data_IF_999616902014
#
_entry.id   IF_999616902014
#
_cell.length_a   1.000
_cell.length_b   1.000
_cell.length_c   1.000
_cell.angle_alpha   90.00
_cell.angle_beta   90.00
_cell.angle_gamma   90.00
#
_symmetry.space_group_name_H-M   'P 1'
#
loop_
_entity.id
_entity.type
_entity.pdbx_description
1 polymer ?
#
# COMPACT_ATOMS: atom_id res chain seq x y z
N UNK A 1 -25.45 -21.38 -19.46
CA UNK A 1 -24.97 -20.52 -18.29
C UNK A 1 -23.07 -20.49 -19.08
N UNK A 2 -23.12 -18.75 -19.28
CA UNK A 2 -22.05 -18.32 -20.06
C UNK A 2 -21.34 -17.71 -19.20
N UNK A 3 -19.93 -19.21 -18.77
CA UNK A 3 -18.87 -19.10 -17.74
C UNK A 3 -18.23 -18.45 -18.52
N UNK A 4 -18.31 -16.95 -18.00
CA UNK A 4 -17.12 -15.72 -18.40
C UNK A 4 -16.13 -15.86 -17.49
N UNK A 5 -14.90 -16.11 -18.63
CA UNK A 5 -13.28 -15.97 -17.65
C UNK A 5 -12.79 -14.78 -17.88
N UNK A 6 -12.58 -14.27 -16.84
CA UNK A 6 -11.34 -13.19 -16.98
C UNK A 6 -10.30 -13.14 -16.88
N UNK A 7 -9.34 -12.40 -17.69
CA UNK A 7 -7.70 -12.20 -17.47
C UNK A 7 -7.65 -11.33 -17.56
N UNK A 8 -6.56 -11.27 -16.43
CA UNK A 8 -5.85 -9.90 -15.88
C UNK A 8 -4.12 -10.17 -16.19
N UNK A 9 -3.92 -9.39 -16.54
CA UNK A 9 -2.55 -9.12 -16.70
C UNK A 9 -1.60 -7.92 -15.93
N UNK A 10 -0.25 -8.48 -15.81
CA UNK A 10 -0.07 -7.84 -14.49
C UNK A 10 1.58 -7.51 -14.38
N UNK A 11 2.18 -6.40 -14.48
CA UNK A 11 3.72 -5.81 -14.61
C UNK A 11 4.21 -5.99 -13.41
N UNK A 12 5.46 -6.47 -13.05
CA UNK A 12 6.37 -6.72 -11.90
C UNK A 12 7.03 -5.47 -11.96
N UNK A 13 7.08 -4.08 -11.04
CA UNK A 13 8.17 -3.26 -10.79
C UNK A 13 9.50 -3.81 -10.66
N UNK A 14 10.20 -4.39 -11.79
CA UNK A 14 11.60 -5.16 -11.06
C UNK A 14 12.37 -3.53 -11.27
N UNK A 15 13.01 -4.14 -9.41
CA UNK A 15 14.11 -2.81 -9.35
C UNK A 15 15.28 -4.17 -9.13
N UNK A 16 15.80 -4.81 -10.33
CA UNK A 16 17.24 -4.88 -10.27
C UNK A 16 18.41 -4.66 -11.05
N UNK A 17 19.52 -4.28 -10.33
CA UNK A 17 20.92 -3.80 -10.56
C UNK A 17 21.08 -2.73 -11.45
N UNK A 18 21.93 -1.79 -11.00
CA UNK A 18 22.83 -0.76 -11.51
C UNK A 18 24.19 -2.02 -12.61
N UNK A 19 24.56 -1.55 -13.29
CA UNK A 19 25.87 -1.50 -13.08
C UNK A 19 26.44 0.42 -14.02
N UNK A 20 27.15 0.56 -13.31
CA UNK A 20 28.42 1.86 -13.40
C UNK A 20 27.89 2.19 -15.02
N UNK A 21 28.84 3.71 -14.55
CA UNK A 21 28.72 4.28 -16.07
C UNK A 21 27.56 5.31 -16.91
N UNK A 22 27.27 6.46 -16.66
CA UNK A 22 27.23 7.09 -17.24
C UNK A 22 25.83 7.29 -18.48
N UNK A 23 24.81 6.94 -18.09
CA UNK A 23 23.52 7.43 -19.19
C UNK A 23 22.56 7.80 -18.28
N UNK A 24 21.86 8.73 -18.57
CA UNK A 24 21.01 9.93 -17.68
C UNK A 24 19.66 8.62 -17.83
N UNK A 25 19.02 8.20 -16.93
CA UNK A 25 18.06 7.84 -16.86
C UNK A 25 16.96 8.27 -17.16
N UNK A 26 16.04 8.01 -18.34
CA UNK A 26 14.71 7.75 -18.62
C UNK A 26 13.63 8.11 -17.73
N UNK A 27 13.20 9.44 -17.11
CA UNK A 27 12.24 9.57 -16.02
C UNK A 27 10.42 8.86 -16.64
N UNK A 28 10.41 7.62 -17.49
CA UNK A 28 9.08 7.23 -17.71
C UNK A 28 8.16 7.86 -16.63
N UNK A 29 7.23 8.89 -16.71
CA UNK A 29 6.33 9.63 -16.52
C UNK A 29 5.06 9.15 -17.36
N UNK A 30 4.39 7.44 -16.57
CA UNK A 30 3.20 6.93 -17.52
C UNK A 30 2.11 7.81 -16.63
N UNK A 31 2.06 8.57 -17.97
CA UNK A 31 0.11 9.23 -17.88
C UNK A 31 -0.79 8.07 -19.02
N UNK A 32 -1.09 7.65 -18.70
CA UNK A 32 -2.46 6.89 -19.07
C UNK A 32 -1.81 5.63 -20.18
N UNK A 33 -1.23 4.79 -19.49
CA UNK A 33 -1.36 3.28 -20.50
C UNK A 33 -2.37 3.06 -20.96
N UNK A 34 -2.80 3.25 -22.46
CA UNK A 34 -3.77 2.78 -23.51
C UNK A 34 -3.67 1.16 -23.87
N UNK A 35 -4.44 -0.12 -23.79
CA UNK A 35 -4.53 -1.31 -24.13
C UNK A 35 -3.36 -1.64 -25.14
N UNK A 36 -2.56 -1.54 -25.54
CA UNK A 36 -1.94 -1.70 -26.82
C UNK A 36 -0.49 -1.86 -26.66
N UNK A 37 -0.22 -1.86 -25.67
CA UNK A 37 1.37 -2.09 -26.01
C UNK A 37 2.96 -2.54 -25.30
N UNK A 38 2.29 -4.15 -25.30
CA UNK A 38 3.51 -4.81 -24.51
C UNK A 38 3.43 -6.25 -24.66
N UNK A 39 4.55 -6.84 -25.51
CA UNK A 39 5.18 -7.62 -25.93
C UNK A 39 5.24 -9.21 -24.97
N UNK A 40 5.38 -10.28 -25.06
CA UNK A 40 5.45 -11.23 -24.37
C UNK A 40 6.47 -12.10 -24.82
N UNK A 41 6.99 -13.41 -24.04
CA UNK A 41 7.87 -14.10 -24.76
C UNK A 41 6.62 -15.36 -24.86
N UNK A 42 6.70 -15.96 -26.05
CA UNK A 42 6.21 -17.19 -26.98
C UNK A 42 6.37 -18.22 -25.11
N UNK A 43 7.33 -18.30 -24.58
CA UNK A 43 7.62 -19.36 -23.73
C UNK A 43 7.23 -18.33 -22.39
N UNK A 44 6.18 -19.71 -21.46
CA UNK A 44 5.93 -18.99 -20.06
C UNK A 44 7.12 -19.92 -19.28
N UNK A 45 7.78 -18.46 -18.28
CA UNK A 45 8.80 -19.30 -17.62
C UNK A 45 8.11 -20.22 -16.65
N UNK A 46 7.10 -19.75 -16.28
CA UNK A 46 5.87 -20.62 -15.43
C UNK A 46 4.89 -20.69 -15.77
N UNK A 47 4.33 -21.92 -15.34
CA UNK A 47 2.52 -21.92 -15.70
C UNK A 47 1.77 -23.31 -14.37
N UNK A 48 1.18 -22.08 -13.75
CA UNK A 48 0.87 -22.81 -12.53
C UNK A 48 -0.86 -22.64 -12.25
N UNK A 49 -1.75 -23.50 -11.46
CA UNK A 49 -2.64 -23.03 -10.91
C UNK A 49 -2.13 -22.36 -9.71
N UNK A 50 -3.07 -21.47 -9.94
CA UNK A 50 -2.70 -20.33 -8.32
C UNK A 50 -3.90 -20.04 -7.93
N UNK A 51 -4.21 -19.89 -5.94
CA UNK A 51 -5.53 -19.82 -5.83
C UNK A 51 -6.16 -18.65 -5.30
N UNK A 52 -4.54 -17.39 -6.13
CA UNK A 52 -5.46 -15.74 -6.34
C UNK A 52 -4.46 -15.05 -6.88
N UNK A 53 -4.16 -13.83 -7.32
CA UNK A 53 -2.90 -13.47 -7.86
C UNK A 53 -1.73 -13.18 -7.45
N UNK A 54 -1.83 -13.11 -6.21
CA UNK A 54 -0.93 -12.74 -5.20
C UNK A 54 -0.12 -13.98 -4.96
N UNK A 55 -0.48 -15.41 -5.14
CA UNK A 55 0.40 -16.22 -5.41
C UNK A 55 0.71 -16.48 -6.85
N UNK A 56 0.70 -16.12 -7.93
CA UNK A 56 0.96 -16.31 -8.83
C UNK A 56 2.13 -14.72 -9.14
N UNK A 57 1.76 -13.50 -8.60
CA UNK A 57 2.77 -12.49 -8.20
C UNK A 57 4.63 -13.18 -7.17
N UNK A 58 4.13 -13.92 -6.44
CA UNK A 58 5.04 -14.48 -5.65
C UNK A 58 6.12 -15.39 -6.47
N UNK A 59 5.05 -16.17 -7.50
CA UNK A 59 5.62 -17.05 -8.38
C UNK A 59 6.63 -16.28 -9.66
N UNK A 60 6.30 -15.58 -9.75
CA UNK A 60 7.03 -14.14 -10.77
C UNK A 60 7.77 -13.83 -10.19
N UNK A 61 8.00 -13.53 -8.62
CA UNK A 61 9.01 -12.95 -8.31
C UNK A 61 10.18 -13.95 -7.88
N UNK A 62 9.98 -15.43 -7.74
CA UNK A 62 10.80 -16.35 -7.61
C UNK A 62 11.40 -16.91 -8.98
N UNK A 63 10.97 -16.65 -10.07
CA UNK A 63 11.42 -16.69 -11.36
C UNK A 63 12.40 -15.58 -11.69
N UNK A 64 13.71 -15.60 -11.67
CA UNK A 64 14.73 -14.90 -12.20
C UNK A 64 14.00 -14.74 -14.09
N UNK A 65 13.51 -13.61 -14.40
CA UNK A 65 13.56 -12.94 -15.51
C UNK A 65 11.97 -12.92 -16.04
N UNK A 66 11.39 -12.90 -15.01
CA UNK A 66 9.94 -12.66 -14.83
C UNK A 66 9.93 -11.52 -14.58
N UNK A 67 9.33 -10.74 -15.68
CA UNK A 67 9.02 -8.95 -15.63
C UNK A 67 7.45 -9.16 -15.49
N UNK A 68 6.40 -9.60 -15.93
CA UNK A 68 4.83 -9.34 -16.49
C UNK A 68 4.54 -11.57 -16.72
N UNK A 69 3.29 -11.20 -15.80
CA UNK A 69 2.73 -12.27 -15.88
C UNK A 69 0.90 -12.21 -15.80
N UNK A 70 0.23 -13.37 -16.22
CA UNK A 70 -1.06 -13.37 -16.57
C UNK A 70 -1.75 -14.29 -15.68
N UNK A 71 -2.91 -13.72 -14.60
CA UNK A 71 -3.66 -14.29 -13.89
C UNK A 71 -5.38 -14.41 -14.51
N UNK A 72 -5.83 -16.35 -14.55
CA UNK A 72 -7.21 -15.87 -15.48
C UNK A 72 -8.19 -16.80 -14.40
N UNK A 73 -9.36 -16.57 -14.29
CA UNK A 73 -10.27 -17.39 -13.09
C UNK A 73 -11.62 -16.95 -13.95
N UNK A 74 -12.28 -18.29 -13.11
CA UNK A 74 -13.86 -18.14 -13.66
C UNK A 74 -14.67 -17.70 -12.55
N UNK A 75 -15.31 -16.75 -12.94
CA UNK A 75 -16.49 -16.51 -11.98
C UNK A 75 -17.38 -17.52 -11.25
N UNK A 76 -17.47 -18.20 -10.20
CA UNK A 76 -18.48 -19.14 -9.96
C UNK A 76 -17.57 -19.99 -9.42
N UNK A 77 -16.31 -20.43 -9.40
CA UNK A 77 -15.30 -21.78 -9.20
C UNK A 77 -13.93 -20.96 -8.70
N UNK A 78 -14.44 -20.65 -7.36
CA UNK A 78 -13.21 -19.69 -6.68
C UNK A 78 -12.23 -21.21 -6.26
N UNK A 79 -11.70 -21.61 -6.45
CA UNK A 79 -10.64 -22.39 -6.38
C UNK A 79 -9.12 -22.29 -6.80
N UNK A 80 -8.90 -22.54 -8.23
CA UNK A 80 -7.69 -22.03 -8.35
C UNK A 80 -8.30 -21.36 -9.71
N UNK A 81 -7.24 -20.56 -10.30
CA UNK A 81 -6.89 -19.92 -10.81
C UNK A 81 -6.19 -20.06 -12.10
N UNK A 82 -5.70 -19.83 -13.67
CA UNK A 82 -4.31 -20.37 -14.29
C UNK A 82 -3.57 -18.91 -14.14
N UNK A 83 -1.85 -19.42 -13.87
CA UNK A 83 -1.30 -18.31 -14.07
C UNK A 83 0.21 -18.53 -14.35
N UNK A 84 0.37 -17.77 -15.26
CA UNK A 84 1.34 -18.11 -16.26
C UNK A 84 2.27 -16.66 -15.82
N UNK A 85 3.90 -16.57 -16.02
CA UNK A 85 4.80 -16.10 -15.95
C UNK A 85 5.55 -15.50 -17.43
N UNK A 86 6.17 -14.41 -17.54
CA UNK A 86 7.01 -14.55 -18.98
C UNK A 86 8.05 -13.19 -18.46
N UNK A 87 8.89 -13.36 -19.12
CA UNK A 87 10.54 -12.34 -19.65
C UNK A 87 9.26 -11.14 -20.47
N UNK A 88 9.44 -10.02 -20.36
CA UNK A 88 9.50 -8.88 -21.07
C UNK A 88 10.65 -8.55 -21.91
N UNK A 89 10.98 -7.54 -23.31
CA UNK A 89 11.62 -7.05 -23.63
C UNK A 89 10.70 -5.67 -24.35
N UNK A 90 11.54 -4.71 -23.65
CA UNK A 90 10.76 -3.10 -24.00
C UNK A 90 11.21 -2.72 -25.12
N UNK A 91 11.45 -3.43 -26.16
CA UNK A 91 12.07 -3.04 -27.66
C UNK A 91 10.72 -2.35 -28.21
N UNK A 92 10.23 -0.98 -28.33
CA UNK A 92 9.54 -0.34 -28.89
C UNK A 92 9.58 -0.29 -30.25
N UNK A 93 9.56 -1.63 -31.07
CA UNK A 93 8.39 -1.52 -32.28
C UNK A 93 8.14 -2.90 -32.43
N UNK A 94 6.81 -2.69 -33.12
CA UNK A 94 5.65 -3.95 -33.55
C UNK A 94 5.87 -4.78 -32.44
N UNK A 95 3.81 -4.97 -32.11
CA UNK A 95 3.33 -5.82 -32.42
C UNK A 95 2.95 -6.74 -31.13
N UNK A 96 1.98 -6.25 -30.24
CA UNK A 96 0.39 -7.26 -29.88
C UNK A 96 0.89 -8.15 -28.64
N UNK A 97 -0.11 -7.70 -28.02
CA UNK A 97 -0.85 -8.20 -26.63
C UNK A 97 -1.48 -9.33 -26.97
N UNK A 98 -1.40 -11.18 -26.76
CA UNK A 98 -2.62 -11.66 -27.71
C UNK A 98 -3.99 -11.74 -26.50
N UNK A 99 -4.55 -10.24 -26.52
CA UNK A 99 -6.30 -10.13 -25.67
C UNK A 99 -7.19 -10.89 -26.13
N UNK A 100 -7.77 -12.04 -25.87
CA UNK A 100 -9.17 -12.47 -25.68
C UNK A 100 -9.89 -11.73 -24.73
N UNK A 101 -11.22 -11.46 -25.80
CA UNK A 101 -12.56 -10.50 -25.55
C UNK A 101 -13.15 -10.63 -23.89
N UNK A 102 -12.19 -9.75 -23.15
CA UNK A 102 -12.65 -9.66 -21.43
C UNK A 102 -11.15 -9.83 -20.65
N UNK A 103 -10.30 -9.42 -21.12
CA UNK A 103 -8.81 -9.43 -20.64
C UNK A 103 -8.73 -7.56 -19.93
N UNK A 104 -8.37 -7.30 -18.58
CA UNK A 104 -8.12 -6.48 -18.14
C UNK A 104 -6.41 -6.33 -17.56
N UNK A 105 -5.82 -5.31 -18.28
CA UNK A 105 -4.25 -4.78 -17.54
C UNK A 105 -4.10 -3.85 -16.46
N UNK A 106 -3.28 -4.91 -15.14
CA UNK A 106 -2.88 -3.80 -14.05
C UNK A 106 -1.72 -3.67 -14.11
N UNK A 107 -1.33 -2.42 -13.94
CA UNK A 107 0.16 -2.42 -13.34
C UNK A 107 0.00 -2.59 -12.27
N UNK A 108 1.27 -3.26 -11.21
CA UNK A 108 1.28 -3.37 -9.82
C UNK A 108 2.07 -2.19 -9.55
N UNK A 109 0.99 -1.19 -9.80
CA UNK A 109 1.01 0.32 -8.57
C UNK A 109 0.51 0.02 -7.30
N UNK A 110 1.30 -1.32 -6.64
CA UNK A 110 2.36 -1.07 -5.51
C UNK A 110 1.28 -1.39 -4.22
N UNK A 111 -0.02 -1.01 -4.58
CA UNK A 111 -0.59 -1.41 -3.39
C UNK A 111 -2.42 -2.02 -3.18
N UNK A 112 -2.63 -2.35 -4.56
CA UNK A 112 -3.87 -2.99 -4.65
C UNK A 112 -3.89 -4.45 -4.47
N UNK A 113 -2.72 -5.01 -4.03
CA UNK A 113 -2.58 -6.48 -3.75
C UNK A 113 -2.77 -6.84 -2.49
N UNK A 114 -2.14 -5.78 -1.77
CA UNK A 114 -1.71 -5.69 0.22
C UNK A 114 -3.13 -5.62 0.26
N UNK A 115 -3.35 -6.95 1.33
CA UNK A 115 -4.49 -6.75 2.32
C UNK A 115 -4.45 -6.32 3.11
N UNK A 116 -5.03 -5.00 3.22
CA UNK A 116 -5.35 -3.93 4.13
C UNK A 116 -6.81 -3.59 4.98
N UNK A 117 -6.95 -3.12 6.12
CA UNK A 117 -8.09 -2.74 6.45
C UNK A 117 -8.51 -1.24 6.90
N UNK A 118 -9.33 -0.87 6.46
CA UNK A 118 -9.92 0.56 6.76
C UNK A 118 -10.31 1.04 7.77
N UNK A 119 -9.45 2.15 8.08
CA UNK A 119 -9.34 2.50 9.51
C UNK A 119 -10.17 3.96 9.09
N UNK A 120 -11.77 4.00 9.34
CA UNK A 120 -12.34 5.37 9.10
C UNK A 120 -13.39 5.57 10.38
N UNK A 121 -12.76 6.32 11.07
CA UNK A 121 -13.38 6.96 12.60
C UNK A 121 -12.90 8.46 12.34
N UNK A 122 -14.03 9.08 12.64
CA UNK A 122 -13.96 11.04 12.64
C UNK A 122 -13.26 11.25 14.20
N UNK A 123 -13.59 10.16 15.02
CA UNK A 123 -12.69 10.78 16.35
C UNK A 123 -11.60 10.68 16.59
N UNK A 124 -10.53 10.32 15.43
CA UNK A 124 -9.35 10.26 15.04
C UNK A 124 -9.06 11.13 14.48
N UNK A 125 -9.37 12.65 14.52
CA UNK A 125 -9.04 13.74 13.36
C UNK A 125 -8.30 14.44 14.30
N UNK A 126 -7.61 15.60 14.02
CA UNK A 126 -6.31 15.82 14.93
C UNK A 126 -7.10 16.88 15.14
N UNK A 127 -8.28 17.77 14.91
CA UNK A 127 -9.36 18.49 15.99
C UNK A 127 -10.19 18.23 16.51
N UNK A 128 -10.65 16.52 16.44
CA UNK A 128 -11.53 16.65 17.39
C UNK A 128 -10.82 15.86 18.88
N UNK A 129 -11.52 17.29 19.56
CA UNK A 129 -11.18 17.28 21.09
C UNK A 129 -12.28 15.85 22.05
N UNK A 130 -10.90 15.13 22.85
CA UNK A 130 -12.00 14.20 23.96
C UNK A 130 -12.50 14.45 24.61
N UNK A 131 -13.95 14.63 24.51
CA UNK A 131 -15.10 14.93 25.26
C UNK A 131 -15.56 13.49 26.41
N UNK A 132 -16.18 13.94 27.85
CA UNK A 132 -16.72 12.77 28.31
C UNK A 132 -17.45 11.26 27.27
N UNK A 133 -18.48 11.78 26.54
CA UNK A 133 -18.90 11.10 25.51
C UNK A 133 -17.74 9.57 24.67
N UNK A 134 -16.63 10.07 24.83
CA UNK A 134 -15.64 9.38 24.04
C UNK A 134 -15.50 8.87 25.01
N UNK A 135 -16.02 7.57 25.42
CA UNK A 135 -14.88 6.48 26.21
C UNK A 135 -13.60 6.14 25.85
N UNK A 136 -12.79 6.56 26.76
CA UNK A 136 -11.06 6.73 27.00
C UNK A 136 -10.64 5.18 26.78
N UNK A 137 -11.32 4.55 27.26
CA UNK A 137 -11.36 3.10 28.00
C UNK A 137 -11.74 1.93 27.22
N UNK A 138 -12.45 2.48 26.55
CA UNK A 138 -13.28 1.59 25.41
C UNK A 138 -12.92 2.29 23.74
N UNK A 139 -12.34 3.16 23.71
CA UNK A 139 -12.30 3.88 22.61
C UNK A 139 -10.38 2.84 22.35
N UNK A 140 -10.53 2.95 20.73
CA UNK A 140 -9.14 2.36 19.80
C UNK A 140 -8.53 1.55 20.27
N UNK A 141 -8.57 0.52 21.16
CA UNK A 141 -8.09 -0.81 21.70
C UNK A 141 -8.57 -1.63 20.63
N UNK A 142 -9.05 -1.51 19.39
CA UNK A 142 -9.66 -2.36 18.18
C UNK A 142 -8.62 -2.94 17.16
N UNK A 143 -7.18 -2.16 17.08
CA UNK A 143 -6.49 -2.25 16.08
C UNK A 143 -5.32 -3.33 16.16
N UNK A 144 -5.15 -4.08 15.79
CA UNK A 144 -4.71 -5.49 15.63
C UNK A 144 -3.32 -4.80 14.56
N UNK A 145 -1.94 -5.64 14.53
CA UNK A 145 -0.91 -5.58 13.51
C UNK A 145 -1.36 -5.64 12.43
N UNK A 146 -1.25 -5.03 11.33
CA UNK A 146 -1.70 -5.14 10.13
C UNK A 146 -1.79 -3.36 9.13
N UNK A 147 -1.68 -3.75 7.81
CA UNK A 147 -1.91 -2.80 6.67
C UNK A 147 -2.82 -2.30 7.08
N UNK A 148 -3.03 -0.68 7.18
CA UNK A 148 -4.26 -0.03 7.48
C UNK A 148 -4.26 1.01 6.22
N UNK A 149 -5.51 1.57 6.16
CA UNK A 149 -5.62 2.85 5.23
C UNK A 149 -6.73 3.59 6.00
N UNK A 150 -6.03 5.01 5.91
CA UNK A 150 -6.76 5.84 7.14
C UNK A 150 -7.64 6.87 6.17
N UNK A 151 -8.97 6.77 7.12
CA UNK A 151 -9.81 7.43 5.76
C UNK A 151 -10.56 8.78 7.40
N UNK A 152 -10.93 9.69 7.09
CA UNK A 152 -11.82 10.66 7.89
C UNK A 152 -13.01 10.59 7.07
N UNK A 153 -14.42 10.37 7.47
CA UNK A 153 -15.21 10.60 7.01
C UNK A 153 -15.39 10.12 4.98
N UNK A 154 -14.90 8.93 4.80
CA UNK A 154 -14.67 8.45 3.84
C UNK A 154 -14.14 9.19 2.80
N UNK A 155 -13.30 9.43 3.47
CA UNK A 155 -12.14 10.60 2.49
C UNK A 155 -10.58 10.33 3.17
N UNK A 156 -9.56 10.47 1.60
CA UNK A 156 -8.20 9.99 2.27
C UNK A 156 -7.88 10.55 3.70
N UNK A 157 -6.90 10.39 4.20
CA UNK A 157 -6.37 10.68 5.30
C UNK A 157 -4.73 10.11 5.69
N UNK A 158 -4.36 10.90 6.48
CA UNK A 158 -2.88 10.67 6.87
C UNK A 158 -2.57 10.88 8.02
N UNK A 159 -1.64 9.76 8.68
CA UNK A 159 -1.32 10.28 9.74
C UNK A 159 -0.50 11.28 10.21
N UNK A 160 -0.47 12.58 11.03
CA UNK A 160 -0.15 13.74 10.85
C UNK A 160 1.75 13.29 10.95
N UNK A 161 1.90 14.12 10.39
CA UNK A 161 3.89 14.16 10.68
C UNK A 161 4.33 15.40 11.58
N UNK A 162 3.34 16.17 11.94
CA UNK A 162 3.63 16.72 13.15
C UNK A 162 2.78 16.34 14.38
N UNK A 163 3.68 17.03 16.04
CA UNK A 163 3.28 16.64 17.02
C UNK A 163 1.90 17.63 17.16
N UNK A 164 1.21 16.26 17.74
CA UNK A 164 -0.48 17.21 18.46
C UNK A 164 -0.57 17.30 19.49
N UNK A 165 -1.18 18.10 19.99
CA UNK A 165 -1.71 18.36 21.45
C UNK A 165 -2.39 17.29 21.95
N UNK A 166 -1.82 17.10 23.48
CA UNK A 166 -2.88 16.19 24.18
C UNK A 166 -4.60 16.53 24.57
N UNK A 167 -5.59 15.60 24.18
CA UNK A 167 -6.70 15.17 24.11
C UNK A 167 -6.89 15.69 22.60
N UNK A 168 -6.15 15.30 22.26
CA UNK A 168 -6.64 15.45 20.77
C UNK A 168 -7.03 14.14 19.82
N UNK A 169 -7.57 14.08 18.75
CA UNK A 169 -8.20 12.97 18.04
C UNK A 169 -8.91 11.46 19.04
N UNK A 170 -9.84 11.91 19.84
CA UNK A 170 -10.61 11.26 20.77
C UNK A 170 -9.48 10.31 21.80
N UNK A 171 -8.37 11.12 21.67
CA UNK A 171 -7.47 9.87 23.31
C UNK A 171 -6.80 11.34 23.83
N UNK A 172 -6.49 10.85 24.91
CA UNK A 172 -5.55 10.52 26.35
C UNK A 172 -3.95 11.02 25.51
N UNK A 173 -4.00 9.90 24.55
CA UNK A 173 -2.14 9.54 23.89
C UNK A 173 -2.19 9.94 22.35
N UNK A 174 -2.30 11.02 21.93
CA UNK A 174 -2.58 11.02 20.05
C UNK A 174 -1.10 10.70 19.77
N UNK A 175 -0.85 9.72 18.89
CA UNK A 175 -0.21 9.31 18.44
C UNK A 175 0.11 10.14 16.93
N UNK A 176 0.96 10.19 16.71
CA UNK A 176 1.87 11.50 15.14
C UNK A 176 2.87 10.54 14.37
N UNK A 177 2.77 10.56 13.05
CA UNK A 177 4.21 9.92 12.95
C UNK A 177 5.40 11.05 12.96
N UNK A 178 6.41 10.10 12.96
CA UNK A 178 8.17 11.13 13.93
C UNK A 178 8.93 10.29 12.15
N UNK A 179 8.90 11.22 11.66
CA UNK A 179 9.72 10.95 9.94
C UNK A 179 11.09 10.64 10.53
N UNK A 180 11.74 11.29 11.84
CA UNK A 180 13.11 11.17 12.18
C UNK A 180 13.78 12.12 11.21
N UNK A 181 13.27 13.00 10.67
CA UNK A 181 14.25 13.87 9.71
C UNK A 181 13.95 13.32 8.02
N UNK A 182 13.01 12.46 7.97
CA UNK A 182 13.03 12.17 6.51
C UNK A 182 11.65 12.64 5.97
N UNK A 183 12.13 12.59 4.50
CA UNK A 183 10.24 12.72 3.91
C UNK A 183 9.45 11.50 4.44
N UNK A 184 8.46 11.91 3.11
CA UNK A 184 7.41 10.61 3.35
C UNK A 184 8.21 10.03 2.20
N UNK A 185 7.82 8.76 1.80
CA UNK A 185 8.31 8.00 0.83
C UNK A 185 7.67 8.02 -0.21
N UNK A 186 8.61 8.16 -1.32
CA UNK A 186 7.99 8.25 -2.94
C UNK A 186 7.18 7.34 -3.47
N UNK A 187 6.15 7.45 -4.20
CA UNK A 187 5.17 6.78 -4.83
C UNK A 187 6.13 5.62 -5.41
N UNK A 188 6.05 4.26 -4.50
CA UNK A 188 6.90 3.46 -5.07
C UNK A 188 7.23 2.57 -4.12
N UNK A 189 7.70 3.42 -2.64
CA UNK A 189 8.70 2.83 -1.32
C UNK A 189 7.81 3.01 -0.47
N UNK A 190 8.61 1.71 0.27
CA UNK A 190 8.26 2.10 2.11
C UNK A 190 8.88 2.92 2.94
N UNK A 191 8.64 3.29 3.97
CA UNK A 191 9.61 3.69 4.70
C UNK A 191 9.67 3.22 6.25
N UNK A 192 10.78 2.85 6.77
CA UNK A 192 10.68 2.63 8.29
C UNK A 192 10.55 3.74 8.94
N UNK A 193 9.75 3.47 10.00
CA UNK A 193 9.54 5.32 10.96
C UNK A 193 8.63 4.73 12.30
N UNK A 194 8.75 5.52 12.86
CA UNK A 194 7.79 5.36 14.24
C UNK A 194 6.73 6.02 15.05
N UNK A 195 5.72 6.10 15.32
CA UNK A 195 4.98 7.14 15.90
C UNK A 195 4.97 7.33 17.33
N UNK A 196 4.36 8.58 17.60
CA UNK A 196 4.94 9.10 19.03
C UNK A 196 3.89 9.43 19.50
N UNK A 197 3.97 9.31 20.69
CA UNK A 197 2.96 10.23 22.08
C UNK A 197 3.04 11.78 21.53
N UNK A 198 2.32 12.32 21.41
CA UNK A 198 1.98 14.32 20.86
C UNK A 198 2.14 14.87 22.59
N UNK A 199 2.36 16.21 21.94
CA UNK A 199 2.32 16.96 23.40
C UNK A 199 1.67 16.91 24.38
N UNK A 200 2.17 16.03 25.52
CA UNK A 200 0.87 16.10 26.95
C UNK A 200 2.14 16.72 28.11
N UNK A 201 1.24 17.30 29.04
CA UNK A 201 1.61 18.40 29.88
C UNK A 201 2.63 17.71 30.57
N UNK A 202 2.97 16.43 30.92
CA UNK A 202 3.93 16.01 32.11
C UNK A 202 5.24 15.80 31.05
N UNK A 203 5.55 15.00 29.55
CA UNK A 203 6.11 14.97 28.46
C UNK A 203 7.10 16.30 27.87
N UNK A 204 6.57 17.13 28.23
CA UNK A 204 6.72 18.34 27.30
C UNK A 204 8.54 18.79 27.52
N UNK A 205 9.39 18.29 28.32
CA UNK A 205 10.70 18.52 28.99
C UNK A 205 11.32 16.91 28.66
N UNK A 206 10.39 16.13 27.79
CA UNK A 206 10.81 14.61 27.65
C UNK A 206 11.00 15.21 26.44
N UNK A 207 12.72 14.76 25.43
CA UNK A 207 13.05 15.63 24.35
C UNK A 207 12.86 14.79 22.85
N UNK A 208 13.01 13.84 22.46
CA UNK A 208 12.83 12.83 21.10
C UNK A 208 11.17 12.33 21.30
N UNK A 209 10.59 11.62 20.48
CA UNK A 209 9.73 10.56 20.73
C UNK A 209 9.41 9.70 21.82
N UNK A 210 7.92 10.50 22.44
CA UNK A 210 7.57 9.94 23.44
C UNK A 210 6.74 7.96 23.66
N UNK A 211 7.14 7.30 23.94
CA UNK A 211 6.69 6.20 23.90
C UNK A 211 6.54 5.35 22.07
N UNK A 212 8.08 5.49 21.35
CA UNK A 212 8.03 4.64 19.83
C UNK A 212 7.01 3.98 19.95
N UNK A 213 6.54 3.77 18.80
CA UNK A 213 5.85 2.36 18.06
C UNK A 213 6.65 2.25 16.44
N UNK A 214 7.00 1.17 16.38
CA UNK A 214 7.47 1.07 14.76
C UNK A 214 6.03 1.21 13.79
N UNK A 215 6.53 1.83 12.75
CA UNK A 215 5.31 1.94 11.39
C UNK A 215 6.24 1.69 9.98
N UNK A 216 5.59 1.15 9.37
CA UNK A 216 6.15 0.92 8.14
C UNK A 216 5.10 1.48 7.38
N UNK A 217 5.34 3.24 6.00
CA UNK A 217 4.65 3.47 5.81
C UNK A 217 5.07 2.89 3.93
N UNK A 218 4.20 3.14 3.70
CA UNK A 218 3.74 2.66 1.56
C UNK A 218 3.01 3.73 0.80
N UNK A 219 3.55 4.38 0.08
CA UNK A 219 3.01 5.14 -0.74
C UNK A 219 2.33 4.45 -1.81
N UNK A 220 0.99 4.68 -2.19
CA UNK A 220 0.61 3.86 -3.30
C UNK A 220 -0.26 4.83 -4.54
N UNK A 221 0.06 6.25 -4.22
CA UNK A 221 0.32 6.82 -5.11
C UNK A 221 -0.97 7.86 -4.43
N UNK A 222 -2.44 7.02 -4.89
CA UNK A 222 -3.69 7.86 -4.45
C UNK A 222 -3.92 7.81 -3.03
N UNK A 223 -3.24 7.11 -2.20
CA UNK A 223 -2.99 7.00 -0.68
C UNK A 223 -2.49 6.50 0.04
N UNK A 224 -1.60 6.47 1.31
CA UNK A 224 -0.76 5.96 1.99
C UNK A 224 -1.27 4.29 2.75
N UNK A 225 -0.49 3.52 2.80
CA UNK A 225 -0.75 2.55 3.54
C UNK A 225 -0.31 2.76 4.80
N UNK A 226 -0.16 2.17 6.08
CA UNK A 226 0.36 2.33 7.39
C UNK A 226 0.57 0.61 8.08
N UNK A 227 1.81 0.21 7.88
CA UNK A 227 1.41 -1.38 8.91
C UNK A 227 1.60 -0.44 10.44
N UNK A 228 0.43 -0.41 11.09
CA UNK A 228 0.35 -0.13 12.49
C UNK A 228 -0.18 -1.25 13.05
N UNK A 229 0.63 -1.14 14.49
CA UNK A 229 0.73 -2.16 15.49
C UNK A 229 -0.68 -1.75 16.85
N UNK A 230 -0.88 -2.34 17.27
CA UNK A 230 -1.45 -2.14 19.00
C UNK A 230 -0.87 -1.40 19.85
N UNK A 231 -1.74 -0.41 19.92
CA UNK A 231 -1.04 0.64 20.65
C UNK A 231 -1.36 0.19 22.20
N UNK A 232 -0.65 0.76 23.36
CA UNK A 232 -0.54 0.14 24.89
C UNK A 232 -1.62 0.23 25.82
N UNK A 233 -2.89 1.18 24.85
CA UNK A 233 -3.91 1.81 25.86
C UNK A 233 -5.05 1.81 24.97
N UNK A 234 -6.54 1.77 25.27
CA UNK A 234 -7.40 2.16 24.94
C UNK A 234 -6.93 3.73 24.41
N UNK A 235 -6.91 4.02 25.62
CA UNK A 235 -7.04 5.64 25.49
C UNK A 235 -5.42 6.57 24.86
N UNK A 236 -5.31 5.80 23.84
CA UNK A 236 -4.02 6.22 23.00
C UNK A 236 -4.77 5.89 21.16
N UNK A 237 -4.67 6.71 20.68
CA UNK A 237 -4.81 6.79 19.14
C UNK A 237 -4.19 7.42 18.19
N UNK A 238 -3.73 6.46 16.52
CA UNK A 238 -3.66 6.95 15.60
C UNK A 238 -4.37 7.90 15.16
N UNK A 239 -3.58 9.62 15.05
CA UNK A 239 -4.37 10.51 14.71
C UNK A 239 -4.03 10.83 13.13
N UNK A 240 -5.68 11.43 12.74
CA UNK A 240 -5.65 11.44 11.06
C UNK A 240 -6.22 13.01 11.29
N UNK A 241 -5.43 12.97 9.54
CA UNK A 241 -6.05 14.67 9.17
C UNK A 241 -6.11 14.28 7.51
N UNK A 242 -6.54 15.07 7.04
CA UNK A 242 -7.35 14.85 5.54
C UNK A 242 -5.61 15.58 4.43
N UNK A 243 -5.81 14.15 3.86
CA UNK A 243 -4.51 14.42 2.85
C UNK A 243 -4.51 15.72 1.91
N UNK A 244 -3.50 16.32 2.04
CA UNK A 244 -3.42 17.97 1.00
C UNK A 244 -3.53 16.97 -0.60
#
# INVERSE_FOLDING_TARGET
MSVSAYFVVVFVGLHHLAPMSGAIFPTFTFKDVKQSDVLFTDYALFDISAQNVLRCANQCSLHIGCEVFTFTFTQGRLETGGCRGYSAEFNASESGVLTRPGAETYKMDQCFWIPYTVLDDFRRYVNHTLTPEDDPDIGHCDLKLGWYRVLINGSNAVIPTRRVQANQCGSNFPHYLDLQGNAMPNRGHELESRVCVGRYRFFDSWGSCVRPKPVTVRNCGAFYLYKLNSLTSCSAAYCAEPSK
#
